data_IF_234528608967
#
_entry.id   IF_234528608967
#
_cell.length_a   1.000
_cell.length_b   1.000
_cell.length_c   1.000
_cell.angle_alpha   90.00
_cell.angle_beta   90.00
_cell.angle_gamma   90.00
#
_symmetry.space_group_name_H-M   'P 1'
#
loop_
_entity.id
_entity.type
_entity.pdbx_description
1 polymer ?
#
# COMPACT_ATOMS: atom_id res chain seq x y z
N UNK A 1 6.17 22.32 14.86
CA UNK A 1 7.27 22.01 15.11
C UNK A 1 8.04 21.43 14.06
N UNK A 2 8.27 22.29 13.31
CA UNK A 2 9.24 21.22 11.82
C UNK A 2 10.42 20.49 12.57
N UNK A 3 10.58 19.32 12.95
CA UNK A 3 12.01 18.26 12.74
C UNK A 3 12.79 18.23 11.34
N UNK A 4 14.19 17.93 11.76
CA UNK A 4 14.58 17.42 10.85
C UNK A 4 14.73 16.05 10.04
N UNK A 5 13.39 15.17 10.83
CA UNK A 5 12.35 13.41 10.11
C UNK A 5 12.01 14.27 9.63
N UNK A 6 10.61 15.25 9.34
CA UNK A 6 9.73 15.46 8.51
C UNK A 6 9.94 15.33 7.05
N UNK A 7 11.31 15.67 6.07
CA UNK A 7 11.13 15.54 5.11
C UNK A 7 11.47 14.59 5.01
N UNK A 8 12.44 13.81 5.49
CA UNK A 8 12.57 12.16 5.81
C UNK A 8 11.43 11.14 6.00
N UNK A 9 10.47 11.47 7.12
CA UNK A 9 9.49 10.59 6.96
C UNK A 9 8.23 10.72 5.94
N UNK A 10 7.88 12.32 5.38
CA UNK A 10 6.92 12.28 4.31
C UNK A 10 7.88 11.37 2.97
N UNK A 11 8.82 11.82 2.67
CA UNK A 11 9.66 10.60 1.66
C UNK A 11 9.69 8.92 2.08
N UNK A 12 9.80 8.29 3.26
CA UNK A 12 9.30 7.42 3.88
C UNK A 12 7.64 7.01 3.64
N UNK A 13 6.49 8.23 3.84
CA UNK A 13 5.25 7.86 3.72
C UNK A 13 5.11 7.73 1.96
N UNK A 14 5.26 8.28 1.02
CA UNK A 14 5.02 8.53 -0.34
C UNK A 14 5.66 6.64 -1.06
N UNK A 15 6.81 6.57 -0.13
CA UNK A 15 6.82 5.14 -0.90
C UNK A 15 6.56 3.88 -0.29
N UNK A 16 6.05 4.09 0.82
CA UNK A 16 4.85 3.12 1.72
C UNK A 16 3.43 3.34 0.88
N UNK A 17 2.70 4.57 0.43
CA UNK A 17 1.52 4.79 -0.13
C UNK A 17 2.02 4.34 -1.66
N UNK A 18 2.90 4.35 -2.00
CA UNK A 18 3.38 3.55 -3.80
C UNK A 18 3.30 2.23 -3.66
N UNK A 19 3.55 2.02 -2.73
CA UNK A 19 3.64 -0.02 -2.27
C UNK A 19 2.37 -0.59 -2.52
N UNK A 20 1.64 0.29 -1.47
CA UNK A 20 -0.25 -0.23 -1.70
C UNK A 20 -1.01 -0.07 -2.64
N UNK A 21 -0.41 1.28 -3.33
CA UNK A 21 -1.47 1.23 -4.72
C UNK A 21 -0.62 0.27 -5.31
N UNK A 22 0.79 -0.30 -5.95
CA UNK A 22 0.81 -0.69 -6.54
C UNK A 22 0.22 -2.54 -6.43
N UNK A 23 -0.05 -3.15 -4.98
CA UNK A 23 -0.50 -3.75 -4.43
C UNK A 23 -1.95 -3.92 -5.06
N UNK A 24 -2.89 -2.41 -4.55
CA UNK A 24 -4.06 -2.33 -5.36
C UNK A 24 -4.17 -2.67 -6.68
N UNK A 25 -2.92 -1.99 -7.15
CA UNK A 25 -2.98 -2.69 -8.83
C UNK A 25 -3.27 -3.52 -9.23
N UNK A 26 -2.34 -4.40 -8.58
CA UNK A 26 -2.18 -5.70 -9.03
C UNK A 26 -3.36 -6.91 -8.87
N UNK A 27 -4.18 -6.42 -7.28
CA UNK A 27 -5.38 -7.42 -6.94
C UNK A 27 -6.30 -6.85 -7.94
N UNK A 28 -6.29 -5.71 -8.46
CA UNK A 28 -7.36 -5.67 -9.53
C UNK A 28 -7.58 -5.90 -10.51
N UNK A 29 -5.79 -6.43 -11.67
CA UNK A 29 -5.76 -6.93 -12.38
C UNK A 29 -5.75 -8.05 -12.53
N UNK A 30 -5.89 -8.89 -11.51
CA UNK A 30 -5.99 -10.62 -10.83
C UNK A 30 -7.86 -10.52 -10.87
N UNK A 31 -8.27 -9.67 -10.46
CA UNK A 31 -9.77 -9.65 -10.44
C UNK A 31 -10.25 -9.39 -11.49
N UNK A 32 -9.90 -8.69 -12.56
CA UNK A 32 -9.85 -8.36 -13.79
C UNK A 32 -9.83 -9.79 -15.45
N UNK A 33 -8.87 -10.87 -14.81
CA UNK A 33 -8.46 -12.21 -15.24
C UNK A 33 -8.64 -13.30 -14.46
N UNK A 34 -9.72 -12.99 -13.65
CA UNK A 34 -10.69 -14.09 -13.20
C UNK A 34 -12.05 -13.64 -13.71
N UNK A 35 -12.46 -12.48 -14.30
CA UNK A 35 -13.40 -12.35 -14.83
C UNK A 35 -13.50 -12.68 -16.25
N UNK A 36 -12.45 -12.22 -16.83
CA UNK A 36 -11.97 -12.85 -18.30
C UNK A 36 -11.94 -14.61 -18.37
N UNK A 37 -11.64 -15.17 -17.52
CA UNK A 37 -11.91 -16.74 -17.01
C UNK A 37 -13.42 -17.03 -17.09
N UNK A 38 -14.06 -16.07 -16.20
CA UNK A 38 -15.54 -16.58 -16.11
C UNK A 38 -15.94 -16.39 -17.28
N UNK A 39 -16.18 -15.42 -18.03
CA UNK A 39 -16.71 -14.95 -18.97
C UNK A 39 -16.40 -16.42 -20.57
N UNK A 40 -14.97 -16.80 -20.55
CA UNK A 40 -14.37 -17.76 -21.32
C UNK A 40 -14.93 -19.50 -20.97
N UNK A 41 -15.08 -19.43 -19.47
CA UNK A 41 -16.51 -20.60 -19.08
C UNK A 41 -17.74 -20.67 -19.13
N UNK A 42 -18.36 -19.57 -19.33
CA UNK A 42 -20.17 -18.95 -19.67
C UNK A 42 -19.81 -19.73 -21.00
N UNK A 43 -18.77 -18.75 -22.05
CA UNK A 43 -18.65 -19.40 -23.60
C UNK A 43 -19.04 -20.54 -24.13
N UNK A 44 -17.71 -20.98 -23.10
CA UNK A 44 -17.33 -22.87 -23.12
C UNK A 44 -18.40 -23.62 -22.87
N UNK A 45 -19.32 -23.43 -22.11
CA UNK A 45 -20.83 -24.13 -21.77
C UNK A 45 -21.92 -23.51 -22.39
N UNK A 46 -21.75 -22.64 -23.59
CA UNK A 46 -22.57 -22.38 -24.64
C UNK A 46 -22.37 -23.04 -26.08
N UNK A 47 -20.99 -23.87 -26.16
CA UNK A 47 -20.78 -24.46 -27.00
C UNK A 47 -22.08 -25.77 -26.81
N UNK A 48 -22.72 -26.08 -27.97
CA UNK A 48 -23.27 -27.30 -28.33
C UNK A 48 -22.46 -28.15 -29.18
N UNK A 49 -22.02 -29.27 -28.61
CA UNK A 49 -21.55 -30.38 -29.49
C UNK A 49 -22.24 -30.84 -30.62
N UNK A 50 -22.54 -30.88 -31.53
CA UNK A 50 -23.54 -31.52 -32.41
C UNK A 50 -23.94 -33.20 -32.28
N UNK A 51 -25.09 -33.60 -32.06
CA UNK A 51 -25.24 -35.19 -31.59
C UNK A 51 -25.72 -35.90 -32.68
N UNK A 52 -25.64 -35.08 -33.98
CA UNK A 52 -25.96 -36.03 -35.53
C UNK A 52 -25.36 -34.75 -36.16
N UNK A 53 -24.19 -35.14 -37.80
CA UNK A 53 -23.79 -34.29 -38.25
C UNK A 53 -23.31 -34.56 -39.57
N UNK A 54 -22.49 -33.84 -39.89
CA UNK A 54 -20.78 -34.66 -41.00
C UNK A 54 -19.43 -34.47 -39.38
N UNK A 55 -18.86 -35.37 -39.42
CA UNK A 55 -17.75 -35.68 -39.07
C UNK A 55 -16.95 -34.17 -38.61
N UNK A 56 -16.79 -33.39 -40.01
CA UNK A 56 -16.11 -31.97 -40.04
C UNK A 56 -16.95 -31.09 -38.86
N UNK A 57 -17.60 -31.03 -39.13
CA UNK A 57 -18.79 -30.19 -37.66
C UNK A 57 -18.36 -30.22 -36.52
N UNK A 58 -18.08 -32.27 -35.81
CA UNK A 58 -17.48 -32.52 -34.58
C UNK A 58 -16.52 -32.21 -34.62
N UNK A 59 -15.46 -31.86 -35.66
CA UNK A 59 -14.20 -32.18 -35.23
C UNK A 59 -13.73 -30.21 -35.24
N UNK A 60 -14.29 -29.56 -35.91
CA UNK A 60 -14.11 -28.13 -35.65
C UNK A 60 -14.82 -27.48 -34.37
N UNK A 61 -15.88 -28.32 -33.91
CA UNK A 61 -16.46 -27.89 -32.33
C UNK A 61 -15.37 -28.05 -31.24
N UNK A 62 -14.46 -29.30 -31.67
CA UNK A 62 -13.66 -29.79 -30.53
C UNK A 62 -12.34 -28.93 -30.41
N UNK A 63 -11.90 -28.31 -31.78
CA UNK A 63 -10.84 -27.72 -31.57
C UNK A 63 -11.34 -26.26 -31.33
N UNK A 64 -12.55 -25.76 -31.48
CA UNK A 64 -13.15 -24.52 -30.85
C UNK A 64 -12.90 -25.20 -29.48
N UNK A 65 -13.32 -25.75 -28.22
CA UNK A 65 -13.19 -26.32 -27.30
C UNK A 65 -11.93 -25.98 -26.89
N UNK A 66 -10.91 -26.61 -27.52
CA UNK A 66 -9.53 -27.12 -26.90
C UNK A 66 -8.78 -25.53 -27.06
N UNK A 67 -9.38 -24.89 -28.02
CA UNK A 67 -8.66 -23.60 -27.91
C UNK A 67 -9.05 -22.23 -26.90
N UNK A 68 -10.42 -22.57 -26.07
CA UNK A 68 -10.99 -21.92 -24.93
C UNK A 68 -10.20 -22.54 -24.07
N UNK A 69 -9.86 -23.42 -23.97
CA UNK A 69 -8.94 -24.21 -22.37
C UNK A 69 -7.41 -23.51 -22.58
N UNK A 70 -7.01 -23.53 -23.92
CA UNK A 70 -5.41 -23.50 -24.36
C UNK A 70 -5.25 -21.71 -23.51
N UNK A 71 -6.68 -21.08 -23.73
CA UNK A 71 -6.87 -19.96 -23.10
C UNK A 71 -6.89 -19.47 -21.98
N UNK A 72 -7.84 -20.36 -21.48
CA UNK A 72 -8.13 -20.18 -19.95
C UNK A 72 -6.94 -20.49 -19.05
N UNK A 73 -6.02 -21.51 -19.84
CA UNK A 73 -4.62 -22.29 -18.81
C UNK A 73 -3.84 -20.90 -19.17
N UNK A 74 -3.64 -20.17 -20.07
CA UNK A 74 -2.74 -19.24 -20.32
C UNK A 74 -3.23 -18.09 -19.05
N UNK A 75 -4.36 -17.93 -19.22
CA UNK A 75 -5.00 -16.68 -18.15
C UNK A 75 -4.61 -17.29 -16.84
N UNK A 76 -4.54 -18.22 -16.24
CA UNK A 76 -4.85 -19.01 -14.82
C UNK A 76 -2.82 -18.86 -14.62
N UNK A 77 -2.29 -18.95 -15.81
CA UNK A 77 -0.81 -19.11 -15.80
C UNK A 77 -0.50 -17.60 -15.37
N UNK A 78 -0.89 -16.46 -16.04
CA UNK A 78 -1.14 -15.42 -15.85
C UNK A 78 -1.18 -14.13 -14.37
N UNK A 79 -2.55 -15.01 -14.08
CA UNK A 79 -2.57 -15.55 -12.61
C UNK A 79 -1.52 -15.44 -11.97
N UNK A 80 -1.23 -16.50 -12.04
CA UNK A 80 0.16 -17.39 -11.00
C UNK A 80 1.31 -16.18 -10.82
N UNK A 81 1.60 -15.72 -11.64
CA UNK A 81 2.53 -15.05 -11.89
C UNK A 81 2.19 -13.10 -11.21
N UNK A 82 1.01 -12.71 -11.38
CA UNK A 82 1.08 -11.88 -10.32
C UNK A 82 0.63 -12.20 -9.29
N UNK A 83 0.32 -13.26 -8.79
CA UNK A 83 0.74 -13.94 -7.35
C UNK A 83 1.52 -14.14 -7.21
N UNK A 84 2.52 -14.20 -7.58
CA UNK A 84 4.02 -14.07 -6.88
C UNK A 84 4.55 -12.75 -7.17
N UNK A 85 4.17 -12.02 -8.03
CA UNK A 85 4.14 -9.73 -7.63
C UNK A 85 3.69 -10.15 -6.63
N UNK A 86 2.27 -10.04 -6.29
CA UNK A 86 1.77 -9.71 -4.99
C UNK A 86 2.25 -9.94 -4.09
N UNK A 87 3.13 -10.97 -3.78
CA UNK A 87 3.47 -12.04 -2.70
C UNK A 87 5.08 -11.06 -2.58
N UNK A 88 5.91 -10.75 -3.50
CA UNK A 88 6.82 -9.81 -3.61
C UNK A 88 7.08 -8.17 -2.93
N UNK A 89 5.71 -7.55 -3.80
CA UNK A 89 5.04 -6.29 -3.23
C UNK A 89 4.68 -5.86 -1.98
N UNK A 90 4.13 -7.51 -1.30
CA UNK A 90 3.59 -7.30 0.28
C UNK A 90 4.70 -7.78 0.87
N UNK A 91 6.19 -8.17 0.87
CA UNK A 91 7.43 -8.15 1.18
C UNK A 91 8.24 -6.08 0.98
N UNK A 92 8.22 -5.90 0.15
CA UNK A 92 8.80 -4.51 -0.26
C UNK A 92 7.68 -3.54 0.45
N UNK A 93 6.94 -3.87 0.80
CA UNK A 93 5.33 -3.01 1.52
C UNK A 93 5.85 -2.99 2.90
N UNK A 94 6.46 -4.41 3.38
CA UNK A 94 6.43 -4.63 4.88
C UNK A 94 8.08 -4.18 5.28
N UNK A 95 8.41 -3.89 4.53
CA UNK A 95 10.09 -3.80 4.75
C UNK A 95 10.07 -1.75 4.64
N UNK A 96 9.08 -1.09 3.53
CA UNK A 96 8.53 0.31 3.70
C UNK A 96 8.35 0.45 4.03
N UNK A 97 7.39 -0.17 5.33
CA UNK A 97 6.61 0.29 7.03
C UNK A 97 7.14 -0.10 7.97
N UNK A 98 7.85 -0.76 7.91
CA UNK A 98 9.07 -0.74 9.26
C UNK A 98 10.16 0.20 8.83
N UNK A 99 10.31 0.77 8.35
CA UNK A 99 11.47 2.35 7.96
C UNK A 99 10.31 3.03 8.29
N UNK A 100 9.72 3.07 7.63
CA UNK A 100 8.44 4.80 8.17
C UNK A 100 8.23 4.51 9.38
N UNK A 101 8.05 3.52 10.34
CA UNK A 101 7.79 3.29 11.53
C UNK A 101 9.37 3.86 12.23
N UNK A 102 10.42 3.42 11.73
CA UNK A 102 11.59 3.52 12.42
C UNK A 102 11.80 5.32 12.17
N UNK A 103 11.70 5.95 11.29
CA UNK A 103 11.79 7.06 11.02
C UNK A 103 10.56 8.42 12.16
N UNK A 104 9.42 8.04 12.39
CA UNK A 104 8.62 8.16 12.88
C UNK A 104 8.93 8.52 14.10
N UNK A 105 9.61 6.76 14.98
CA UNK A 105 9.97 7.06 16.17
C UNK A 105 11.07 7.83 16.59
N UNK A 106 11.65 8.20 15.54
CA UNK A 106 12.86 9.00 15.96
C UNK A 106 12.15 10.56 15.98
N UNK A 107 11.23 10.79 15.07
CA UNK A 107 10.93 12.18 14.90
C UNK A 107 9.83 12.14 16.18
N UNK A 108 9.01 11.51 16.69
CA UNK A 108 8.24 11.53 17.93
C UNK A 108 9.67 11.79 19.11
N UNK A 109 10.93 11.33 19.22
CA UNK A 109 11.58 11.30 20.62
C UNK A 109 12.29 12.72 20.08
N UNK A 110 12.35 12.92 18.88
CA UNK A 110 13.01 14.54 19.14
C UNK A 110 12.09 15.47 19.23
N UNK A 111 10.82 15.30 18.77
CA UNK A 111 10.09 16.06 19.34
C UNK A 111 9.30 16.25 20.78
N UNK A 112 9.57 15.08 21.79
CA UNK A 112 9.67 15.42 22.83
C UNK A 112 10.28 16.17 23.70
N UNK A 113 12.18 16.03 23.00
CA UNK A 113 12.75 16.69 23.54
C UNK A 113 12.84 18.06 23.18
N UNK A 114 12.12 18.23 22.70
CA UNK A 114 12.17 19.93 22.00
C UNK A 114 10.96 20.17 23.32
N UNK A 115 9.62 19.90 23.02
CA UNK A 115 8.95 20.39 23.68
C UNK A 115 9.46 20.21 25.77
N UNK A 116 10.27 19.19 26.06
CA UNK A 116 11.03 19.28 26.81
C UNK A 116 11.41 20.48 27.54
N UNK A 117 12.40 20.82 26.51
CA UNK A 117 13.21 22.18 26.39
C UNK A 117 12.73 23.28 26.65
N UNK A 118 11.66 23.39 25.52
CA UNK A 118 10.23 24.97 25.47
C UNK A 118 9.70 24.90 26.74
N UNK A 119 9.64 23.56 27.85
CA UNK A 119 9.04 23.89 29.36
C UNK A 119 9.95 24.23 29.96
N UNK A 120 11.07 23.78 30.17
CA UNK A 120 11.96 24.49 30.89
C UNK A 120 12.55 25.37 30.87
N UNK A 121 12.82 26.16 29.92
CA UNK A 121 12.74 27.29 29.46
C UNK A 121 11.77 28.43 29.89
N UNK A 122 10.40 28.10 29.77
CA UNK A 122 9.18 28.71 30.02
C UNK A 122 9.50 28.81 31.82
N UNK A 123 10.07 27.61 32.04
CA UNK A 123 10.11 27.50 33.94
C UNK A 123 10.77 28.43 34.29
N UNK A 124 12.12 28.34 33.47
CA UNK A 124 12.74 29.43 34.16
C UNK A 124 12.84 31.06 33.68
N UNK A 125 11.79 31.55 32.58
CA UNK A 125 11.53 32.84 32.24
C UNK A 125 10.65 33.30 33.27
N UNK A 126 9.20 31.98 33.59
CA UNK A 126 8.50 32.89 34.38
C UNK A 126 9.01 33.19 35.75
N UNK A 127 10.00 32.50 36.27
CA UNK A 127 10.78 32.27 37.82
C UNK A 127 11.46 33.90 37.34
N UNK A 128 12.50 33.89 36.68
CA UNK A 128 12.85 35.51 35.76
C UNK A 128 11.81 36.60 36.66
N UNK A 129 10.75 36.49 35.89
CA UNK A 129 9.52 37.65 35.74
C UNK A 129 8.75 37.50 37.25
N UNK A 130 9.30 36.43 38.14
CA UNK A 130 8.27 36.36 39.74
C UNK A 130 9.66 37.23 40.07
N UNK A 131 11.07 37.22 39.75
CA UNK A 131 11.85 37.97 40.60
C UNK A 131 12.24 39.33 40.17
N UNK A 132 11.84 39.57 38.94
CA UNK A 132 11.62 41.18 38.62
C UNK A 132 10.40 41.97 39.25
N UNK A 133 9.32 41.10 39.07
CA UNK A 133 8.11 41.98 39.99
C UNK A 133 8.30 41.93 41.23
N UNK A 134 8.89 40.55 42.08
CA UNK A 134 9.05 41.21 43.81
C UNK A 134 10.37 42.06 43.67
N UNK A 135 11.50 42.07 43.21
CA UNK A 135 12.21 43.53 43.02
C UNK A 135 11.44 44.89 43.01
N UNK A 136 10.79 44.89 41.96
CA UNK A 136 10.08 46.41 41.56
C UNK A 136 9.28 46.27 42.74
N UNK A 137 8.56 45.52 43.31
CA UNK A 137 7.87 46.19 44.12
C UNK A 137 8.25 46.00 45.48
N UNK A 138 9.37 46.08 45.48
CA UNK A 138 10.20 46.52 46.96
C UNK A 138 10.98 47.02 47.12
N UNK A 139 11.52 48.12 45.86
CA UNK A 139 11.90 49.50 45.20
C UNK A 139 10.63 50.32 45.40
N UNK A 140 9.57 50.32 45.46
CA UNK A 140 8.04 51.19 45.59
C UNK A 140 7.68 51.22 46.46
N UNK A 141 8.35 50.62 47.68
CA UNK A 141 8.18 50.93 49.39
C UNK A 141 8.99 51.60 50.16
#
# INVERSE_FOLDING_TARGET
MNTKFDSLLKIKKQELDKCEADMIYNNHLIALKNKEIDILLQDLNQINVPKNGDYWDFKNTQEVKKAFVEEIDKQRNEISRLKDIGKQLQKSHRIAFIEYEKIKYLQDIETKKMISKIKKNESKNLDEVGIMLFKSNKENV
#
